data_IF_136016612106
#
_entry.id   IF_136016612106
#
_cell.length_a   1.000
_cell.length_b   1.000
_cell.length_c   1.000
_cell.angle_alpha   90.00
_cell.angle_beta   90.00
_cell.angle_gamma   90.00
#
_symmetry.space_group_name_H-M   'P 1'
#
loop_
_entity.id
_entity.type
_entity.pdbx_description
1 polymer ?
#
# COMPACT_ATOMS: atom_id res chain seq x y z
N UNK A 1 85.50 -82.13 25.31
CA UNK A 1 84.95 -82.80 24.15
C UNK A 1 83.41 -83.31 24.28
N UNK A 2 82.84 -81.98 23.62
CA UNK A 2 81.78 -81.85 22.29
C UNK A 2 80.90 -82.96 22.47
N UNK A 3 79.39 -82.85 22.05
CA UNK A 3 78.78 -81.93 21.90
C UNK A 3 77.71 -81.69 22.97
N UNK A 4 78.03 -80.13 23.10
CA UNK A 4 76.53 -79.24 23.33
C UNK A 4 75.96 -79.05 21.94
N UNK A 5 75.16 -79.33 21.53
CA UNK A 5 74.26 -78.91 20.11
C UNK A 5 73.22 -79.75 19.70
N UNK A 6 72.10 -79.57 19.37
CA UNK A 6 70.81 -80.27 18.27
C UNK A 6 69.90 -80.86 18.42
N UNK A 7 69.80 -81.18 19.74
CA UNK A 7 68.41 -82.19 20.02
C UNK A 7 67.39 -81.01 20.17
N UNK A 8 67.32 -79.44 20.29
CA UNK A 8 66.42 -78.84 21.03
C UNK A 8 65.66 -78.41 19.53
N UNK A 9 66.29 -78.30 18.29
CA UNK A 9 65.37 -78.48 17.61
C UNK A 9 65.25 -79.23 16.76
N UNK A 10 64.81 -80.52 17.37
CA UNK A 10 63.98 -81.65 16.57
C UNK A 10 62.42 -81.76 17.26
N UNK A 11 62.19 -81.28 18.54
CA UNK A 11 61.02 -80.98 18.97
C UNK A 11 59.73 -80.11 18.22
N UNK A 12 60.61 -78.98 18.01
CA UNK A 12 59.81 -77.95 16.80
C UNK A 12 58.93 -78.19 15.62
N UNK A 13 60.35 -79.39 15.31
CA UNK A 13 59.76 -79.44 13.60
C UNK A 13 58.44 -80.71 13.49
N UNK A 14 58.19 -81.59 14.20
CA UNK A 14 57.54 -82.43 14.32
C UNK A 14 55.95 -82.13 15.07
N UNK A 15 55.37 -80.64 15.05
CA UNK A 15 54.35 -79.99 15.00
C UNK A 15 53.81 -79.22 14.07
N UNK A 16 54.95 -78.89 13.11
CA UNK A 16 54.38 -77.92 11.79
C UNK A 16 54.03 -79.01 10.70
N UNK A 17 55.03 -80.00 10.74
CA UNK A 17 55.05 -80.70 9.10
C UNK A 17 53.38 -81.48 9.05
N UNK A 18 52.60 -81.49 9.86
CA UNK A 18 51.18 -82.48 9.71
C UNK A 18 50.14 -81.69 9.04
N UNK A 19 49.65 -80.22 8.95
CA UNK A 19 49.01 -79.13 9.38
C UNK A 19 49.06 -78.65 7.47
N UNK A 20 50.07 -78.31 6.89
CA UNK A 20 50.45 -77.38 5.64
C UNK A 20 49.36 -77.86 5.00
N UNK A 21 48.92 -79.29 4.30
CA UNK A 21 47.60 -79.06 3.31
C UNK A 21 46.85 -78.88 4.25
N UNK A 22 46.01 -79.05 4.58
CA UNK A 22 44.93 -78.48 5.71
C UNK A 22 45.00 -76.61 5.46
N UNK A 23 46.19 -76.07 5.87
CA UNK A 23 46.11 -74.83 5.77
C UNK A 23 46.17 -73.80 3.99
N UNK A 24 46.92 -74.64 2.85
CA UNK A 24 47.04 -74.76 1.83
C UNK A 24 45.12 -74.84 1.14
N UNK A 25 44.44 -75.65 2.02
CA UNK A 25 42.93 -76.18 1.65
C UNK A 25 42.24 -74.46 2.10
N UNK A 26 42.38 -74.11 3.09
CA UNK A 26 42.05 -73.20 4.08
C UNK A 26 42.40 -72.08 3.20
N UNK A 27 43.35 -71.47 2.61
CA UNK A 27 43.61 -70.48 2.12
C UNK A 27 43.28 -70.50 1.17
N UNK A 28 43.07 -71.58 0.28
CA UNK A 28 42.60 -71.38 -1.19
C UNK A 28 41.22 -71.16 -1.29
N UNK A 29 40.24 -71.78 -0.23
CA UNK A 29 38.83 -71.46 0.23
C UNK A 29 38.51 -70.19 0.12
N UNK A 30 39.56 -69.51 1.06
CA UNK A 30 39.58 -67.95 1.86
C UNK A 30 39.74 -67.01 0.13
N UNK A 31 40.98 -67.12 -0.44
CA UNK A 31 41.16 -66.44 -1.21
C UNK A 31 39.81 -66.31 -2.70
N UNK A 32 38.76 -67.86 -2.80
CA UNK A 32 37.94 -67.98 -3.40
C UNK A 32 36.48 -67.01 -3.20
N UNK A 33 36.55 -66.78 -1.67
CA UNK A 33 35.61 -66.00 -1.35
C UNK A 33 35.93 -64.21 -1.20
N UNK A 34 37.33 -64.07 -1.06
CA UNK A 34 37.74 -62.99 -0.77
C UNK A 34 37.28 -61.95 -2.01
N UNK A 35 37.27 -62.36 -3.92
CA UNK A 35 36.56 -61.33 -4.55
C UNK A 35 35.08 -61.29 -4.67
N UNK A 36 34.26 -62.14 -4.07
CA UNK A 36 32.85 -61.98 -3.98
C UNK A 36 33.04 -60.71 -2.30
N UNK A 37 33.38 -60.85 -1.33
CA UNK A 37 33.67 -59.67 -0.18
C UNK A 37 33.68 -58.56 -0.67
N UNK A 38 34.48 -58.13 -1.59
CA UNK A 38 35.18 -57.11 -2.08
C UNK A 38 34.06 -56.55 -2.78
N UNK A 39 33.58 -57.12 -3.70
CA UNK A 39 32.24 -56.96 -4.55
C UNK A 39 30.41 -56.54 -3.70
N UNK A 40 30.52 -57.12 -2.72
CA UNK A 40 29.58 -57.18 -1.74
C UNK A 40 29.68 -55.26 -1.29
N UNK A 41 31.19 -55.38 -0.62
CA UNK A 41 31.60 -54.07 0.19
C UNK A 41 31.25 -52.74 -1.02
N UNK A 42 32.15 -53.10 -2.47
CA UNK A 42 31.81 -52.46 -2.92
C UNK A 42 30.71 -51.95 -3.54
N UNK A 43 29.22 -52.87 -3.69
CA UNK A 43 28.14 -52.80 -3.81
C UNK A 43 27.60 -52.08 -2.72
N UNK A 44 27.45 -52.50 -1.94
CA UNK A 44 26.93 -51.44 0.00
C UNK A 44 27.71 -50.27 -0.54
N UNK A 45 29.01 -49.67 -0.51
CA UNK A 45 29.42 -48.70 -0.69
C UNK A 45 28.92 -47.84 -1.72
N UNK A 46 28.60 -48.19 -3.39
CA UNK A 46 27.48 -47.74 -4.05
C UNK A 46 26.17 -47.13 -3.43
N UNK A 47 25.61 -48.18 -2.90
CA UNK A 47 24.16 -48.06 -2.51
C UNK A 47 24.19 -47.19 -1.67
N UNK A 48 25.00 -46.65 -0.50
CA UNK A 48 25.39 -45.76 0.49
C UNK A 48 25.53 -44.03 -0.38
N UNK A 49 26.66 -44.43 -0.78
CA UNK A 49 26.84 -42.91 -1.72
C UNK A 49 25.66 -43.09 -2.75
N UNK A 50 24.97 -43.69 -3.60
CA UNK A 50 23.81 -43.18 -4.22
C UNK A 50 22.38 -42.25 -3.74
N UNK A 51 22.11 -43.37 -2.01
CA UNK A 51 21.30 -42.53 -1.29
C UNK A 51 21.38 -41.32 -0.82
N UNK A 52 23.00 -41.08 -0.94
CA UNK A 52 23.14 -39.57 0.18
C UNK A 52 23.04 -38.60 -1.78
N UNK A 53 23.55 -39.28 -2.43
CA UNK A 53 23.46 -37.96 -3.79
C UNK A 53 22.22 -38.14 -3.96
N UNK A 54 21.00 -38.98 -4.11
CA UNK A 54 19.35 -38.48 -4.43
C UNK A 54 18.86 -37.45 -3.31
N UNK A 55 19.30 -37.61 -1.89
CA UNK A 55 19.36 -36.85 -0.90
C UNK A 55 19.47 -35.53 -1.25
N UNK A 56 20.82 -35.17 -1.84
CA UNK A 56 21.57 -33.99 -1.89
C UNK A 56 21.02 -33.10 -3.02
N UNK A 57 20.17 -33.67 -4.05
CA UNK A 57 18.92 -33.53 -5.26
C UNK A 57 18.08 -32.81 -4.77
N UNK A 58 17.41 -33.48 -4.18
CA UNK A 58 15.96 -33.61 -3.41
C UNK A 58 16.03 -32.12 -2.65
N UNK A 59 17.24 -31.91 -1.84
CA UNK A 59 17.33 -31.03 -0.99
C UNK A 59 18.13 -29.30 -1.96
N UNK A 60 18.37 -29.62 -2.95
CA UNK A 60 18.58 -28.79 -3.86
C UNK A 60 17.10 -28.15 -4.59
N UNK A 61 16.15 -29.06 -4.61
CA UNK A 61 15.11 -28.46 -5.15
C UNK A 61 14.05 -27.72 -4.08
N UNK A 62 14.37 -28.70 -2.72
CA UNK A 62 13.57 -27.98 -1.91
C UNK A 62 14.03 -26.13 -1.60
N UNK A 63 15.09 -26.20 -1.99
CA UNK A 63 15.71 -25.13 -1.10
C UNK A 63 15.75 -23.87 -2.79
N UNK A 64 16.07 -24.33 -4.06
CA UNK A 64 15.29 -22.94 -4.90
C UNK A 64 13.50 -23.42 -4.69
N UNK A 65 12.93 -24.57 -4.13
CA UNK A 65 11.59 -23.96 -4.15
C UNK A 65 11.28 -22.71 -2.92
N UNK A 66 12.07 -22.94 -2.07
CA UNK A 66 12.15 -21.93 -0.98
C UNK A 66 12.54 -20.62 -1.63
N UNK A 67 13.31 -20.56 -1.86
CA UNK A 67 13.77 -19.62 -2.75
C UNK A 67 12.88 -18.65 -3.96
N UNK A 68 12.28 -19.72 -4.86
CA UNK A 68 10.95 -19.17 -5.28
C UNK A 68 9.80 -18.04 -4.77
N UNK A 69 9.42 -19.05 -3.93
CA UNK A 69 8.34 -18.79 -2.71
C UNK A 69 8.34 -17.41 -2.14
N UNK A 70 9.94 -17.20 -1.81
CA UNK A 70 10.31 -16.00 -0.99
C UNK A 70 10.42 -15.22 -2.17
N UNK A 71 10.79 -15.08 -3.04
CA UNK A 71 11.20 -14.12 -4.45
C UNK A 71 9.36 -13.45 -4.76
N UNK A 72 8.66 -14.74 -4.94
CA UNK A 72 7.22 -14.08 -4.94
C UNK A 72 6.54 -13.32 -4.24
N UNK A 73 6.66 -13.94 -2.76
CA UNK A 73 6.42 -13.37 -1.55
C UNK A 73 6.89 -11.50 -1.76
N UNK A 74 8.07 -11.35 -2.00
CA UNK A 74 8.65 -9.90 -2.17
C UNK A 74 8.15 -9.57 -2.94
N UNK A 75 7.87 -9.79 -4.18
CA UNK A 75 7.53 -9.12 -5.80
C UNK A 75 6.11 -8.40 -4.81
N UNK A 76 4.79 -9.64 -4.37
CA UNK A 76 3.82 -9.20 -3.91
C UNK A 76 4.24 -8.03 -2.84
N UNK A 77 4.56 -7.59 -2.26
CA UNK A 77 5.17 -6.77 -0.59
C UNK A 77 5.39 -5.64 -1.43
N UNK A 78 6.37 -5.43 -3.08
CA UNK A 78 6.68 -4.09 -3.27
C UNK A 78 5.46 -3.75 -3.94
N UNK A 79 4.85 -4.55 -4.80
CA UNK A 79 3.26 -4.11 -5.28
C UNK A 79 2.76 -3.25 -4.47
N UNK A 80 2.31 -4.25 -3.31
CA UNK A 80 1.59 -3.14 -2.70
C UNK A 80 1.46 -2.15 -1.66
N UNK A 81 2.92 -1.91 -1.95
CA UNK A 81 3.63 -0.78 -0.85
C UNK A 81 3.29 0.26 -2.24
N UNK A 82 3.62 -0.34 -3.78
CA UNK A 82 3.53 0.60 -4.51
C UNK A 82 2.26 1.54 -4.69
N UNK A 83 1.18 0.28 -4.51
CA UNK A 83 -0.30 0.63 -4.55
C UNK A 83 -0.77 1.91 -3.80
N UNK A 84 -0.09 1.56 -2.66
CA UNK A 84 -0.47 2.54 -1.19
C UNK A 84 0.29 3.90 -1.54
N UNK A 85 1.26 3.88 -1.64
CA UNK A 85 1.94 4.97 -2.31
C UNK A 85 1.22 5.56 -3.81
N UNK A 86 0.89 5.04 -4.57
CA UNK A 86 -0.19 5.38 -5.59
C UNK A 86 -1.63 6.15 -5.04
N UNK A 87 -1.87 5.72 -4.14
CA UNK A 87 -3.22 6.26 -3.51
C UNK A 87 -3.35 7.24 -2.44
N UNK A 88 -2.02 7.70 -1.95
CA UNK A 88 -1.82 8.87 -0.67
C UNK A 88 -1.53 9.41 -1.81
N UNK A 89 -0.85 9.73 -3.26
CA UNK A 89 -0.69 10.22 -4.38
C UNK A 89 -1.89 11.04 -5.11
N UNK A 90 -2.79 10.17 -5.17
CA UNK A 90 -3.83 10.49 -5.86
C UNK A 90 -4.92 11.26 -4.92
N UNK A 91 -5.04 10.90 -3.73
CA UNK A 91 -5.49 11.61 -2.71
C UNK A 91 -4.46 13.35 -2.44
N UNK A 92 -3.37 13.14 -2.73
CA UNK A 92 -3.13 14.59 -2.65
C UNK A 92 -3.30 15.13 -3.98
N UNK A 93 -3.22 14.91 -5.35
CA UNK A 93 -3.92 15.26 -6.14
C UNK A 93 -4.98 15.87 -6.59
N UNK A 94 -6.28 14.93 -5.82
CA UNK A 94 -7.86 15.09 -5.65
C UNK A 94 -7.78 16.63 -4.66
N UNK A 95 -7.04 16.72 -3.26
CA UNK A 95 -7.04 17.74 -2.82
C UNK A 95 -6.62 19.04 -3.79
N UNK A 96 -5.49 18.74 -4.36
CA UNK A 96 -4.75 19.95 -4.97
C UNK A 96 -5.86 20.66 -5.56
N UNK A 97 -7.14 19.96 -6.15
CA UNK A 97 -7.80 20.00 -7.33
C UNK A 97 -9.30 21.28 -6.71
N UNK A 98 -9.54 20.29 -5.29
CA UNK A 98 -10.15 21.53 -4.50
C UNK A 98 -9.82 22.29 -4.29
N UNK A 99 -8.37 22.88 -3.67
CA UNK A 99 -7.79 24.22 -3.24
C UNK A 99 -7.40 24.74 -4.83
N UNK A 100 -7.58 24.51 -5.83
CA UNK A 100 -7.52 25.04 -7.55
C UNK A 100 -8.62 25.98 -7.51
N UNK A 101 -9.91 24.77 -6.94
CA UNK A 101 -11.43 25.31 -7.09
C UNK A 101 -11.68 26.36 -6.31
N UNK A 102 -11.39 26.63 -5.01
CA UNK A 102 -11.43 27.17 -3.80
C UNK A 102 -11.03 28.36 -4.36
N UNK A 103 -9.58 28.24 -4.73
CA UNK A 103 -9.07 29.67 -5.50
C UNK A 103 -9.98 30.81 -6.54
N UNK A 104 -9.94 29.73 -7.25
CA UNK A 104 -11.16 30.69 -8.74
C UNK A 104 -12.30 30.90 -7.89
N UNK A 105 -13.20 30.49 -7.06
CA UNK A 105 -13.93 30.95 -6.23
C UNK A 105 -13.92 32.27 -5.37
N UNK A 106 -12.31 32.33 -4.64
CA UNK A 106 -12.49 33.27 -3.86
C UNK A 106 -11.59 34.56 -4.61
N UNK A 107 -10.86 34.05 -6.32
CA UNK A 107 -10.89 35.37 -7.29
C UNK A 107 -12.20 36.07 -7.55
N UNK A 108 -13.13 35.61 -7.48
CA UNK A 108 -14.41 35.97 -7.99
C UNK A 108 -15.17 36.76 -7.47
N UNK A 109 -14.61 37.08 -5.89
CA UNK A 109 -14.73 37.97 -4.37
C UNK A 109 -14.67 39.66 -5.22
N UNK A 110 -13.79 40.17 -5.56
CA UNK A 110 -14.12 41.11 -6.42
C UNK A 110 -14.90 41.71 -7.33
N UNK A 111 -15.05 40.73 -8.37
CA UNK A 111 -16.19 40.81 -8.64
C UNK A 111 -17.92 41.03 -8.27
N UNK A 112 -17.79 40.39 -7.28
CA UNK A 112 -18.95 40.33 -6.31
C UNK A 112 -19.23 41.53 -5.80
N UNK A 113 -18.16 42.23 -5.43
CA UNK A 113 -18.32 43.33 -4.21
C UNK A 113 -18.48 44.44 -5.04
N UNK A 114 -17.99 44.70 -6.60
CA UNK A 114 -18.00 45.55 -7.42
C UNK A 114 -19.62 45.53 -7.54
N UNK A 115 -20.08 44.44 -8.09
CA UNK A 115 -21.64 44.36 -8.45
C UNK A 115 -22.36 44.94 -7.30
N UNK A 116 -22.12 43.98 -6.04
CA UNK A 116 -22.80 44.60 -4.70
C UNK A 116 -23.01 46.50 -4.70
N UNK A 117 -21.59 47.00 -4.81
CA UNK A 117 -21.15 47.99 -4.78
C UNK A 117 -22.40 48.82 -5.33
N UNK A 118 -22.48 49.13 -7.15
CA UNK A 118 -23.24 49.25 -7.72
C UNK A 118 -24.98 49.89 -7.63
N UNK A 119 -24.96 48.44 -7.12
CA UNK A 119 -26.55 48.07 -7.33
C UNK A 119 -27.15 48.07 -6.06
N UNK A 120 -26.17 47.96 -5.01
CA UNK A 120 -27.04 47.63 -3.49
C UNK A 120 -26.18 48.01 -2.45
N UNK A 121 -26.29 49.49 -2.82
CA UNK A 121 -25.63 50.35 -1.74
C UNK A 121 -26.13 50.43 -0.45
N UNK A 122 -27.25 50.22 -0.34
CA UNK A 122 -28.08 50.61 0.73
C UNK A 122 -28.13 48.91 1.53
N UNK A 123 -27.25 47.73 1.36
CA UNK A 123 -26.95 46.62 2.17
C UNK A 123 -25.63 46.83 2.75
N UNK A 124 -25.44 47.62 3.41
CA UNK A 124 -23.76 47.74 4.01
C UNK A 124 -23.44 46.65 4.57
N UNK A 125 -24.42 45.63 5.36
CA UNK A 125 -24.06 44.26 6.08
C UNK A 125 -23.69 43.26 4.94
N UNK A 126 -24.40 43.05 3.52
CA UNK A 126 -23.48 42.08 2.95
C UNK A 126 -22.17 43.07 2.06
N UNK A 127 -22.60 43.99 2.22
CA UNK A 127 -21.09 44.75 1.83
C UNK A 127 -19.87 44.81 2.26
N UNK A 128 -20.07 44.25 3.65
CA UNK A 128 -19.28 44.27 4.57
C UNK A 128 -18.77 43.16 4.89
N UNK A 129 -19.54 41.93 4.81
CA UNK A 129 -19.17 40.62 5.23
C UNK A 129 -18.59 40.40 3.51
N UNK A 130 -18.28 40.60 2.65
CA UNK A 130 -18.13 40.63 1.46
C UNK A 130 -16.34 41.16 1.39
N UNK A 131 -16.54 42.42 2.04
CA UNK A 131 -15.25 42.97 1.96
C UNK A 131 -14.41 42.45 3.16
N UNK A 132 -14.97 42.20 4.04
CA UNK A 132 -13.79 40.85 4.97
C UNK A 132 -13.61 39.92 4.60
N UNK A 133 -14.35 39.42 3.75
CA UNK A 133 -13.86 38.10 2.88
C UNK A 133 -12.55 38.67 1.73
N UNK A 134 -12.87 40.07 1.61
CA UNK A 134 -11.94 40.16 -0.01
C UNK A 134 -10.27 40.91 1.00
N UNK A 135 -10.36 41.31 2.02
CA UNK A 135 -9.49 41.54 2.67
C UNK A 135 -8.14 40.26 3.14
N UNK A 136 -8.87 39.47 3.33
CA UNK A 136 -8.29 37.77 3.65
C UNK A 136 -7.34 37.45 2.69
N UNK A 137 -6.16 37.06 3.49
CA UNK A 137 -5.36 36.06 2.09
C UNK A 137 -5.14 34.68 2.15
N UNK A 138 -5.87 34.37 0.71
CA UNK A 138 -5.87 33.16 0.72
C UNK A 138 -4.39 32.22 0.59
N UNK A 139 -3.61 33.11 0.37
CA UNK A 139 -2.20 32.20 0.07
C UNK A 139 -1.77 31.81 1.78
N UNK A 140 -2.27 32.95 2.70
CA UNK A 140 -1.69 32.65 4.12
C UNK A 140 -2.56 31.42 4.89
N UNK A 141 -3.26 30.88 4.12
CA UNK A 141 -4.91 29.95 5.40
C UNK A 141 -4.20 28.80 4.81
N UNK A 142 -4.28 28.21 6.37
CA UNK A 142 -4.57 26.56 6.43
C UNK A 142 -5.89 26.01 6.04
N UNK A 143 -6.00 24.55 5.68
CA UNK A 143 -6.79 23.72 5.14
C UNK A 143 -8.10 24.17 5.68
N UNK A 144 -8.27 24.24 7.29
CA UNK A 144 -9.33 24.37 7.55
C UNK A 144 -9.93 26.10 7.50
N UNK A 145 -9.07 26.84 7.50
CA UNK A 145 -9.51 28.25 7.41
C UNK A 145 -10.20 28.57 5.69
N UNK A 146 -9.93 27.76 4.69
CA UNK A 146 -10.20 27.84 3.33
C UNK A 146 -11.62 27.29 3.46
N UNK A 147 -11.52 25.99 4.21
CA UNK A 147 -13.25 25.80 4.51
C UNK A 147 -14.28 26.44 5.42
N UNK A 148 -13.77 27.22 6.21
CA UNK A 148 -14.52 28.11 6.80
C UNK A 148 -14.82 29.10 6.40
N UNK A 149 -14.08 30.16 5.12
CA UNK A 149 -13.95 30.89 4.13
C UNK A 149 -15.31 30.43 2.92
N UNK A 150 -14.96 29.53 2.95
CA UNK A 150 -15.74 29.19 1.66
C UNK A 150 -17.09 28.46 2.05
N UNK A 151 -17.49 28.41 3.56
CA UNK A 151 -18.58 28.33 3.95
C UNK A 151 -19.55 29.84 4.34
N UNK A 152 -18.55 30.47 4.60
CA UNK A 152 -18.79 32.11 4.83
C UNK A 152 -19.22 32.46 3.24
N UNK A 153 -18.22 32.34 2.81
CA UNK A 153 -18.92 32.64 1.14
C UNK A 153 -20.11 32.30 0.75
N UNK A 154 -20.31 30.97 0.41
CA UNK A 154 -21.73 30.31 0.61
C UNK A 154 -22.90 30.99 0.78
N UNK A 155 -22.70 31.27 2.09
CA UNK A 155 -23.69 32.43 3.29
C UNK A 155 -24.12 33.53 2.20
N UNK A 156 -22.84 34.12 2.20
CA UNK A 156 -22.74 35.69 1.55
C UNK A 156 -23.27 35.29 -0.01
N UNK A 157 -23.29 34.87 -0.56
CA UNK A 157 -23.47 34.17 -1.84
C UNK A 157 -25.19 34.61 -1.95
N UNK A 158 -25.66 33.46 -0.76
CA UNK A 158 -27.32 33.04 -0.52
C UNK A 158 -27.72 34.30 -0.65
N UNK A 159 -27.37 35.48 0.39
CA UNK A 159 -27.97 36.45 0.90
C UNK A 159 -27.83 37.51 -0.27
N UNK A 160 -26.52 37.22 -0.93
CA UNK A 160 -26.74 38.31 -1.92
C UNK A 160 -28.13 37.90 -3.34
N UNK A 161 -27.99 36.67 -3.52
CA UNK A 161 -28.93 36.38 -4.48
C UNK A 161 -30.70 36.73 -4.21
N UNK A 162 -30.83 36.67 -2.57
CA UNK A 162 -31.83 37.13 -1.96
C UNK A 162 -31.78 38.62 -1.95
N UNK A 163 -31.02 39.40 -1.91
CA UNK A 163 -31.34 40.65 -2.06
C UNK A 163 -31.56 41.04 -3.84
N UNK A 164 -30.69 40.19 -4.54
CA UNK A 164 -30.75 40.80 -6.12
C UNK A 164 -32.23 40.35 -6.52
N UNK A 165 -33.41 39.62 -5.52
CA UNK A 165 -34.66 39.55 -6.01
C UNK A 165 -35.58 40.60 -5.82
N UNK A 166 -35.43 41.75 -4.51
CA UNK A 166 -35.71 43.04 -4.41
C UNK A 166 -35.53 44.05 -5.47
N UNK A 167 -34.41 43.97 -6.44
CA UNK A 167 -33.87 45.05 -7.42
C UNK A 167 -33.50 44.43 -8.86
N UNK A 168 -34.98 44.63 -9.46
CA UNK A 168 -34.91 43.82 -10.77
C UNK A 168 -34.24 44.54 -12.03
N UNK A 169 -33.63 45.69 -11.81
CA UNK A 169 -32.04 46.21 -12.31
C UNK A 169 -31.13 45.86 -11.90
N UNK A 170 -30.77 45.01 -10.90
CA UNK A 170 -29.42 44.21 -10.43
C UNK A 170 -29.82 42.81 -11.84
N UNK A 171 -30.94 42.57 -11.36
CA UNK A 171 -31.05 41.70 -11.77
C UNK A 171 -30.80 41.11 -13.55
N UNK A 172 -31.89 41.73 -14.19
CA UNK A 172 -31.49 42.45 -15.56
C UNK A 172 -30.11 42.71 -16.20
N UNK A 173 -28.96 43.07 -15.34
CA UNK A 173 -27.57 43.87 -15.89
C UNK A 173 -27.00 42.38 -16.03
N UNK A 174 -26.22 42.49 -17.53
CA UNK A 174 -25.63 41.66 -17.94
C UNK A 174 -24.23 40.97 -17.27
N UNK A 175 -23.86 42.07 -16.14
CA UNK A 175 -22.62 41.72 -15.36
C UNK A 175 -23.03 40.67 -14.62
N UNK A 176 -24.02 41.01 -13.82
CA UNK A 176 -24.72 40.20 -12.67
C UNK A 176 -25.30 38.76 -13.31
N UNK A 177 -25.71 38.71 -14.44
CA UNK A 177 -25.87 37.35 -14.98
C UNK A 177 -24.98 36.63 -15.15
N UNK A 178 -23.44 37.07 -15.79
CA UNK A 178 -22.24 36.68 -15.73
C UNK A 178 -21.88 35.85 -14.57
N UNK A 179 -21.78 36.80 -13.57
CA UNK A 179 -21.62 36.58 -12.25
C UNK A 179 -21.98 35.65 -11.55
N UNK A 180 -23.23 35.60 -11.69
CA UNK A 180 -23.99 34.30 -11.17
C UNK A 180 -24.09 32.77 -12.13
N UNK A 181 -23.78 32.96 -12.99
CA UNK A 181 -23.06 31.85 -14.26
C UNK A 181 -21.88 31.56 -13.71
N UNK A 182 -20.93 32.20 -13.24
CA UNK A 182 -19.52 32.26 -12.60
C UNK A 182 -19.48 31.06 -11.80
N UNK A 183 -20.03 31.85 -10.44
CA UNK A 183 -20.36 31.43 -9.06
C UNK A 183 -21.16 30.23 -8.89
N UNK A 184 -22.11 29.93 -9.64
CA UNK A 184 -22.74 28.54 -9.91
C UNK A 184 -21.72 27.44 -10.54
N UNK A 185 -21.24 27.76 -11.98
CA UNK A 185 -19.81 26.93 -12.39
C UNK A 185 -18.98 26.27 -11.63
N UNK A 186 -18.22 27.52 -10.34
CA UNK A 186 -17.63 27.11 -9.55
C UNK A 186 -18.06 26.40 -8.37
N UNK A 187 -18.67 26.81 -7.62
CA UNK A 187 -19.47 25.63 -7.18
C UNK A 187 -20.00 24.55 -7.37
N UNK A 188 -20.45 23.70 -8.78
CA UNK A 188 -20.76 23.09 -9.44
C UNK A 188 -19.13 22.15 -9.23
N UNK A 189 -17.97 22.46 -9.73
CA UNK A 189 -17.07 22.18 -10.03
C UNK A 189 -16.22 21.65 -8.63
N UNK A 190 -16.13 22.72 -7.56
CA UNK A 190 -15.88 22.16 -5.96
C UNK A 190 -16.79 21.02 -5.76
N UNK A 191 -18.38 20.97 -5.75
CA UNK A 191 -18.98 20.18 -5.78
C UNK A 191 -18.18 18.56 -6.10
N UNK A 192 -18.25 18.41 -7.54
CA UNK A 192 -17.34 17.47 -8.06
C UNK A 192 -16.39 16.88 -7.40
N UNK A 193 -14.95 18.51 -7.11
CA UNK A 193 -13.95 17.89 -6.74
C UNK A 193 -14.12 17.48 -5.15
N UNK A 194 -14.87 18.02 -4.45
CA UNK A 194 -15.31 16.90 -3.33
C UNK A 194 -15.66 15.63 -3.14
N UNK A 195 -16.43 15.51 -3.91
CA UNK A 195 -17.25 14.07 -4.69
C UNK A 195 -16.05 12.79 -4.77
N UNK A 196 -14.90 13.32 -5.66
CA UNK A 196 -13.67 13.12 -6.21
C UNK A 196 -12.93 12.56 -4.91
N UNK A 197 -12.61 13.86 -4.36
CA UNK A 197 -11.40 13.51 -3.19
C UNK A 197 -11.92 12.37 -1.78
N UNK A 198 -13.65 12.46 -1.68
CA UNK A 198 -14.19 11.54 -0.55
C UNK A 198 -14.11 10.63 -1.14
N UNK A 199 -14.34 9.73 -2.83
CA UNK A 199 -13.90 8.78 -3.27
C UNK A 199 -12.42 8.25 -3.36
N UNK A 200 -11.32 8.95 -3.23
CA UNK A 200 -10.01 8.80 -3.30
C UNK A 200 -9.42 8.46 -1.65
N UNK A 201 -10.35 9.37 -0.83
CA UNK A 201 -9.54 8.58 0.47
C UNK A 201 -10.28 7.76 0.96
N UNK A 202 -11.72 7.46 0.47
CA UNK A 202 -12.51 6.06 0.61
C UNK A 202 -11.51 4.83 0.52
N UNK A 203 -11.22 5.07 -1.02
CA UNK A 203 -10.07 4.01 -1.56
C UNK A 203 -8.67 3.71 -1.04
N UNK A 204 -8.66 4.48 -0.67
CA UNK A 204 -7.13 4.85 0.39
C UNK A 204 -7.06 4.23 1.68
N UNK A 205 -8.17 5.19 2.70
CA UNK A 205 -8.54 3.98 3.49
C UNK A 205 -8.97 2.61 3.60
N UNK A 206 -9.51 2.44 2.70
CA UNK A 206 -9.74 0.61 2.52
C UNK A 206 -8.54 0.03 2.14
N UNK A 207 -7.75 0.80 1.31
CA UNK A 207 -5.99 0.07 1.17
C UNK A 207 -5.71 0.16 2.56
N UNK A 208 -5.69 0.82 3.43
CA UNK A 208 -4.96 1.04 4.28
C UNK A 208 -5.47 -0.36 5.43
N UNK A 209 -6.75 -0.37 5.91
CA UNK A 209 -7.37 -1.33 6.57
C UNK A 209 -7.66 -2.36 6.06
N UNK A 210 -7.47 -3.09 4.95
CA UNK A 210 -7.69 -4.27 4.48
C UNK A 210 -6.28 -5.39 4.48
N UNK A 211 -6.37 -6.02 4.62
CA UNK A 211 -5.33 -7.69 4.47
C UNK A 211 -4.81 -7.56 3.04
N UNK A 212 -3.47 -8.33 3.13
CA UNK A 212 -2.59 -7.75 3.68
C UNK A 212 -2.07 -6.32 3.54
N UNK A 213 -2.29 -5.60 3.13
CA UNK A 213 -2.02 -3.98 3.03
C UNK A 213 -1.50 -3.47 4.54
N UNK A 214 -2.85 -3.92 5.00
CA UNK A 214 -2.76 -3.36 6.66
C UNK A 214 -1.42 -3.74 7.63
N UNK A 215 -1.37 -4.55 7.57
CA UNK A 215 0.43 -5.18 7.92
C UNK A 215 1.49 -4.08 7.05
N UNK A 216 1.27 -3.70 6.07
CA UNK A 216 2.80 -2.79 5.64
C UNK A 216 2.18 -1.44 5.89
N UNK A 217 0.94 -1.06 5.93
CA UNK A 217 0.18 0.22 6.27
C UNK A 217 0.66 0.65 7.57
N UNK A 218 0.61 -0.49 8.72
CA UNK A 218 1.29 0.00 9.84
C UNK A 218 2.44 0.06 9.92
N UNK A 219 3.51 -0.78 9.61
CA UNK A 219 4.85 -0.58 9.40
C UNK A 219 5.48 1.10 8.84
N UNK A 220 4.60 0.70 7.68
CA UNK A 220 5.33 2.14 7.08
C UNK A 220 4.38 3.84 7.26
N UNK A 221 4.02 4.03 8.39
CA UNK A 221 3.03 4.62 8.47
C UNK A 221 1.81 5.33 7.94
N UNK A 222 1.37 4.75 7.01
CA UNK A 222 0.51 5.00 6.11
C UNK A 222 -1.42 4.88 7.15
N UNK A 223 -1.22 6.16 7.38
CA UNK A 223 -2.53 6.60 8.36
C UNK A 223 -3.79 6.88 7.63
N UNK A 224 -5.11 6.55 8.96
CA UNK A 224 -5.94 7.11 7.75
C UNK A 224 -6.54 8.19 7.60
N UNK A 225 -6.86 8.85 6.17
CA UNK A 225 -7.43 10.26 6.17
C UNK A 225 -8.88 10.34 6.32
N UNK A 226 -8.88 11.98 6.58
CA UNK A 226 -9.95 12.42 7.01
C UNK A 226 -10.98 12.80 5.42
N UNK A 227 -12.06 12.45 5.72
CA UNK A 227 -13.45 12.65 4.24
C UNK A 227 -13.90 14.36 4.54
N UNK A 228 -13.69 14.96 3.29
CA UNK A 228 -14.63 16.37 3.04
C UNK A 228 -16.12 15.80 3.89
N UNK A 229 -16.33 16.39 5.01
CA UNK A 229 -17.95 16.40 4.94
C UNK A 229 -18.38 17.49 4.84
N UNK A 230 -19.62 17.57 3.65
CA UNK A 230 -20.41 18.80 3.83
C UNK A 230 -21.52 19.18 5.11
N UNK A 231 -21.22 19.96 5.35
CA UNK A 231 -21.68 20.84 6.34
C UNK A 231 -23.26 20.22 7.16
N UNK A 232 -23.57 19.98 8.15
CA UNK A 232 -24.71 19.38 8.60
C UNK A 232 -26.14 20.54 8.40
N UNK A 233 -26.02 21.40 7.50
CA UNK A 233 -26.81 22.47 6.96
C UNK A 233 -27.25 22.17 5.78
N UNK A 234 -26.82 21.04 4.66
CA UNK A 234 -26.77 20.92 3.50
C UNK A 234 -27.60 19.08 3.67
N UNK A 235 -27.28 18.25 5.03
CA UNK A 235 -28.17 17.14 5.37
C UNK A 235 -29.30 17.02 5.42
N UNK A 236 -29.70 18.55 6.13
CA UNK A 236 -31.50 18.43 6.51
C UNK A 236 -31.86 18.46 4.84
N UNK A 237 -32.43 17.08 4.68
CA UNK A 237 -33.37 16.79 3.62
C UNK A 237 -34.54 18.33 3.69
N UNK A 238 -35.10 18.88 3.25
CA UNK A 238 -36.39 19.72 3.28
C UNK A 238 -37.47 18.77 3.28
N UNK A 239 -38.32 19.03 5.06
CA UNK A 239 -39.17 17.91 5.21
C UNK A 239 -40.51 18.85 4.44
N UNK A 240 -40.90 18.23 3.28
CA UNK A 240 -41.83 18.96 2.84
C UNK A 240 -43.13 19.11 3.67
N UNK A 241 -43.20 18.28 4.45
CA UNK A 241 -44.43 18.81 5.64
C UNK A 241 -44.32 20.43 6.19
N UNK A 242 -42.92 21.00 6.05
CA UNK A 242 -42.97 22.19 7.14
C UNK A 242 -43.05 23.31 5.85
N UNK A 243 -42.89 22.96 4.49
CA UNK A 243 -43.37 24.04 3.52
C UNK A 243 -44.49 24.09 3.37
N UNK A 244 -45.78 23.12 3.94
CA UNK A 244 -47.21 22.82 3.91
C UNK A 244 -47.96 23.66 4.81
N UNK A 245 -47.23 24.53 5.59
CA UNK A 245 -48.18 24.08 6.99
C UNK A 245 -47.90 26.10 7.40
N UNK A 246 -47.12 26.98 6.34
CA UNK A 246 -47.22 28.50 6.58
C UNK A 246 -48.02 28.99 5.28
#
# INVERSE_FOLDING_TARGET
MMIIGNSFLFGFCQIYSVNIPLYILLYSQILFYFPVLFFIFDAIKLLRIHKYRKRQEDARHIVMTILIIIAVVVVIFIAIYNSLVRKRNETENAFAAIDVMLKKRYDLIPNLVTTVKEYAEHEKSTFAQITEMRNKSYASFSNQDKENLDSAFSQACTHFFAIAENYPQLKASENFEQLQRALNETEEQLSAARRTFNACVTDYNNAVQTFPSNLLAGMFGFTRKSVFSISEQERTVLNVNNLLNQ
#
